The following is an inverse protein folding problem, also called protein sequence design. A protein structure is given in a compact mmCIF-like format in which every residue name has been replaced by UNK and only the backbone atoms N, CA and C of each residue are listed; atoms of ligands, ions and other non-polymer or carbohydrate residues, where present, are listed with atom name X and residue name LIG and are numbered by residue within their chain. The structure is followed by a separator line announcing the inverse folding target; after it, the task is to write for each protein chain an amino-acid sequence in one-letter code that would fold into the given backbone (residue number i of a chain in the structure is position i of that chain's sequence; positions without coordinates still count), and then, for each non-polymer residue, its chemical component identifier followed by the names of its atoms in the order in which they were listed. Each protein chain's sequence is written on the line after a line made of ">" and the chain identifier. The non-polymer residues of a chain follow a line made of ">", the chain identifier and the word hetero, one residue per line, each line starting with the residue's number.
data_IF_356383149747
#
_entry.id   IF_356383149747
#
_cell.length_a   1.000
_cell.length_b   1.000
_cell.length_c   1.000
_cell.angle_alpha   90.00
_cell.angle_beta   90.00
_cell.angle_gamma   90.00
#
_symmetry.space_group_name_H-M   'P 1'
#
loop_
_entity.id
_entity.type
_entity.pdbx_description
1 polymer ?
#
# COMPACT_ATOMS: atom_id res chain seq x y z
N UNK A 1 -7.79 7.94 -21.61
CA UNK A 1 -7.51 9.37 -21.12
C UNK A 1 -7.26 9.34 -19.61
N UNK A 2 -5.99 9.56 -18.97
CA UNK A 2 -6.00 9.61 -17.34
C UNK A 2 -6.63 10.72 -16.76
N UNK A 3 -7.81 10.32 -16.12
CA UNK A 3 -9.01 11.44 -15.58
C UNK A 3 -8.75 11.21 -14.19
N UNK A 4 -8.42 9.97 -13.51
CA UNK A 4 -8.45 9.83 -12.06
C UNK A 4 -7.31 10.80 -11.71
N UNK A 5 -7.42 11.43 -10.32
CA UNK A 5 -6.80 12.25 -9.50
C UNK A 5 -6.70 11.74 -7.89
N UNK A 6 -5.79 11.36 -7.36
CA UNK A 6 -5.61 10.86 -6.27
C UNK A 6 -5.95 12.25 -5.20
N UNK A 7 -5.40 13.40 -5.52
CA UNK A 7 -5.88 14.44 -4.56
C UNK A 7 -7.54 14.54 -4.00
N UNK A 8 -8.60 14.01 -5.04
CA UNK A 8 -9.81 14.10 -4.46
C UNK A 8 -10.27 13.25 -3.10
N UNK A 9 -9.49 12.39 -3.21
CA UNK A 9 -9.14 10.90 -2.22
C UNK A 9 -8.34 10.78 -0.77
N UNK A 10 -7.33 11.69 -0.92
CA UNK A 10 -6.39 11.79 0.01
C UNK A 10 -6.68 11.77 1.33
N UNK A 11 -6.54 10.50 2.08
CA UNK A 11 -6.56 10.50 3.83
C UNK A 11 -7.94 9.90 4.03
N UNK A 12 -8.81 9.71 3.03
CA UNK A 12 -9.77 8.21 3.12
C UNK A 12 -9.32 6.89 3.62
N UNK A 13 -10.62 6.21 4.06
CA UNK A 13 -10.23 5.22 5.03
C UNK A 13 -9.73 4.13 4.24
N UNK A 14 -9.52 4.27 2.71
CA UNK A 14 -8.79 2.99 1.95
C UNK A 14 -7.23 3.71 2.31
N UNK A 15 -7.02 4.76 1.89
CA UNK A 15 -5.13 5.41 2.10
C UNK A 15 -5.20 5.15 3.25
N UNK A 16 -6.15 4.81 4.62
CA UNK A 16 -5.65 4.32 5.90
C UNK A 16 -5.45 3.24 6.16
N UNK A 17 -6.20 2.09 5.46
CA UNK A 17 -5.70 0.57 5.50
C UNK A 17 -4.38 0.63 4.17
N UNK A 18 -4.34 1.24 3.20
CA UNK A 18 -2.79 1.19 2.40
C UNK A 18 -1.93 1.61 3.11
N UNK A 19 -1.79 2.44 3.77
CA UNK A 19 -0.71 3.41 4.17
C UNK A 19 0.10 2.96 5.58
N UNK A 20 -1.25 1.96 6.33
CA UNK A 20 -1.12 1.59 7.62
C UNK A 20 -0.34 0.09 6.88
N UNK A 21 -0.83 -0.45 6.05
CA UNK A 21 -0.13 -2.13 5.79
C UNK A 21 1.18 -1.71 5.66
N UNK A 22 1.29 -0.74 4.62
CA UNK A 22 2.53 -0.22 3.62
C UNK A 22 3.54 -0.21 4.77
N UNK A 23 3.28 1.19 5.88
CA UNK A 23 4.45 0.90 7.36
C UNK A 23 4.85 -0.27 7.52
N UNK A 24 4.06 -1.12 8.03
CA UNK A 24 4.18 -2.27 8.74
C UNK A 24 5.29 -3.36 8.03
N UNK A 25 4.55 -2.90 6.79
CA UNK A 25 5.52 -4.06 5.62
C UNK A 25 6.76 -3.53 5.45
N UNK A 26 7.24 -1.66 5.68
CA UNK A 26 8.63 -1.60 5.49
C UNK A 26 9.40 -1.76 6.91
N UNK A 27 8.25 -1.41 8.03
CA UNK A 27 9.17 -2.18 9.41
C UNK A 27 9.45 -3.50 9.21
N UNK A 28 8.73 -4.12 8.83
CA UNK A 28 9.28 -5.70 8.95
C UNK A 28 10.01 -5.96 8.11
N UNK A 29 10.16 -5.55 6.79
CA UNK A 29 11.64 -5.27 5.55
C UNK A 29 12.99 -4.67 6.80
N UNK A 30 12.74 -4.07 7.63
CA UNK A 30 13.95 -2.80 8.29
C UNK A 30 14.54 -3.83 9.06
N UNK A 31 13.83 -5.20 9.40
CA UNK A 31 14.37 -6.13 10.55
C UNK A 31 15.82 -6.73 10.29
N UNK A 32 15.85 -6.75 8.77
CA UNK A 32 17.21 -7.26 7.76
C UNK A 32 18.12 -6.15 7.73
N UNK A 33 19.34 -6.44 7.66
CA UNK A 33 20.22 -5.26 7.72
C UNK A 33 20.59 -5.24 5.93
N UNK A 34 20.30 -6.12 5.49
CA UNK A 34 20.57 -6.10 4.00
C UNK A 34 20.05 -5.17 3.18
N UNK A 35 20.13 -4.37 2.21
CA UNK A 35 19.00 -3.52 2.06
C UNK A 35 17.97 -4.08 1.11
N UNK A 36 17.05 -3.38 0.54
CA UNK A 36 15.76 -3.96 0.06
C UNK A 36 15.50 -2.44 -1.32
N UNK A 37 14.76 -3.08 -2.00
CA UNK A 37 14.21 -2.17 -3.12
C UNK A 37 12.38 -2.35 -2.93
N UNK A 38 12.51 -0.80 -2.88
CA UNK A 38 10.71 -0.56 -2.99
C UNK A 38 10.43 0.00 -4.03
N UNK A 39 9.27 -0.62 -4.74
CA UNK A 39 9.29 -0.24 -6.22
C UNK A 39 7.80 -0.15 -5.99
N UNK A 40 7.35 1.64 -6.56
CA UNK A 40 5.91 1.85 -6.38
C UNK A 40 5.37 2.12 -7.63
N UNK A 41 4.77 0.91 -8.26
CA UNK A 41 4.13 1.06 -9.64
C UNK A 41 2.89 2.29 -10.03
N UNK A 42 2.40 2.78 -9.04
CA UNK A 42 1.34 4.04 -9.51
C UNK A 42 1.68 4.55 -7.84
N UNK A 43 2.67 5.71 -8.08
CA UNK A 43 3.41 6.41 -6.88
C UNK A 43 2.49 7.74 -6.60
N UNK A 44 1.35 8.56 -7.74
CA UNK A 44 0.76 9.43 -7.58
C UNK A 44 1.45 10.68 -7.69
N UNK A 45 1.19 11.63 -6.53
CA UNK A 45 1.32 12.84 -6.46
C UNK A 45 2.69 12.52 -5.70
N UNK A 46 2.25 12.21 -4.58
CA UNK A 46 3.56 11.76 -3.44
C UNK A 46 3.05 12.30 -2.41
N UNK A 47 2.96 13.68 -2.43
CA UNK A 47 2.01 14.37 -0.90
C UNK A 47 1.01 15.47 -1.58
N UNK A 48 -0.51 15.06 -0.44
CA UNK A 48 -1.47 15.60 -0.96
C UNK A 48 -1.93 17.27 0.08
N UNK A 49 -2.57 18.30 -0.48
CA UNK A 49 -2.54 19.17 0.36
C UNK A 49 -4.12 19.26 0.41
N UNK A 50 -5.09 18.41 1.26
CA UNK A 50 -6.01 17.93 2.40
C UNK A 50 -6.83 19.62 2.45
N UNK A 51 -6.07 21.08 2.37
CA UNK A 51 -6.61 22.29 2.25
C UNK A 51 -7.35 22.65 0.04
N UNK A 52 -6.54 21.75 -0.43
CA UNK A 52 -7.02 21.77 -1.64
C UNK A 52 -8.17 21.92 -2.38
N UNK A 53 -8.55 22.38 -3.75
CA UNK A 53 -9.90 22.56 -4.17
C UNK A 53 -10.19 21.52 -4.52
N UNK A 54 -9.51 20.31 -5.06
CA UNK A 54 -10.20 18.83 -4.99
C UNK A 54 -10.33 18.50 -3.52
N UNK A 55 -9.74 18.41 -2.92
CA UNK A 55 -9.56 17.39 -1.40
C UNK A 55 -10.59 18.12 -0.42
N UNK A 56 -11.41 19.77 -0.67
CA UNK A 56 -11.99 20.13 -0.31
C UNK A 56 -13.41 19.36 -1.11
N UNK A 57 -13.82 19.33 -1.72
CA UNK A 57 -14.93 19.17 -3.04
C UNK A 57 -15.46 17.51 -2.43
N UNK A 58 -14.36 16.88 -2.07
CA UNK A 58 -15.15 15.28 -1.41
C UNK A 58 -15.01 15.74 0.15
N UNK A 59 -14.00 16.24 0.89
CA UNK A 59 -13.81 16.14 1.79
C UNK A 59 -13.47 14.93 2.62
N UNK A 60 -13.08 13.57 2.29
CA UNK A 60 -13.18 11.78 2.80
C UNK A 60 -12.09 11.81 3.49
N UNK A 61 -11.22 12.72 3.41
CA UNK A 61 -10.41 12.75 4.79
C UNK A 61 -10.77 13.25 6.12
N UNK A 62 -11.92 13.47 6.24
CA UNK A 62 -12.98 13.53 7.57
C UNK A 62 -13.70 12.64 7.69
N UNK A 63 -13.92 11.29 7.03
CA UNK A 63 -13.68 10.37 7.37
C UNK A 63 -13.02 9.19 6.98
N UNK A 64 -11.81 9.72 7.15
CA UNK A 64 -10.36 8.90 7.06
C UNK A 64 -9.45 8.95 8.41
N UNK A 65 -8.47 9.16 7.78
CA UNK A 65 -7.05 10.47 8.48
C UNK A 65 -7.92 11.31 9.65
N UNK A 66 -8.75 11.62 9.82
CA UNK A 66 -9.16 12.60 10.62
C UNK A 66 -9.64 12.05 12.22
N UNK A 67 -10.42 11.58 12.19
CA UNK A 67 -10.77 10.57 13.86
C UNK A 67 -9.55 9.65 14.18
N UNK A 68 -8.64 9.17 13.33
CA UNK A 68 -7.47 8.93 14.09
C UNK A 68 -6.32 9.57 14.21
N UNK A 69 -6.80 10.94 13.54
CA UNK A 69 -5.05 11.91 13.80
C UNK A 69 -4.96 12.52 15.52
N UNK A 70 -6.05 12.41 16.36
CA UNK A 70 -6.13 13.01 17.58
C UNK A 70 -6.45 11.74 18.84
N UNK A 71 -6.60 10.44 18.06
CA UNK A 71 -6.78 9.54 19.17
C UNK A 71 -5.78 9.16 19.84
N UNK A 72 -5.89 9.06 21.32
CA UNK A 72 -5.35 8.72 22.57
C UNK A 72 -5.11 7.13 22.68
N UNK A 73 -6.26 6.13 22.13
CA UNK A 73 -6.22 5.27 22.22
C UNK A 73 -6.04 3.69 21.52
N UNK A 74 -5.39 4.79 20.04
CA UNK A 74 -5.16 3.94 19.17
C UNK A 74 -4.16 2.56 19.34
N UNK A 75 -4.40 1.90 19.06
CA UNK A 75 -3.43 0.42 18.92
C UNK A 75 -1.99 0.73 18.67
N UNK A 76 -1.00 0.01 19.58
CA UNK A 76 0.25 0.33 19.37
C UNK A 76 0.68 -0.02 17.42
N UNK A 77 0.51 -0.78 17.03
CA UNK A 77 1.04 -0.70 15.21
C UNK A 77 0.49 0.40 14.62
N UNK A 78 -0.51 0.86 14.96
CA UNK A 78 -0.80 2.16 14.09
C UNK A 78 0.21 3.19 14.22
N UNK A 79 1.25 3.77 15.43
CA UNK A 79 1.51 4.73 15.90
C UNK A 79 2.80 5.24 14.89
N UNK A 80 3.67 4.00 14.40
CA UNK A 80 4.49 4.85 13.40
C UNK A 80 4.22 5.28 12.21
N UNK A 81 2.34 4.64 11.95
CA UNK A 81 1.48 5.96 10.81
C UNK A 81 1.15 6.88 11.60
N UNK A 82 0.40 7.01 12.40
CA UNK A 82 0.31 8.29 12.87
C UNK A 82 1.08 9.25 13.03
N UNK A 83 2.30 8.31 14.00
CA UNK A 83 3.48 9.61 13.81
C UNK A 83 3.84 10.12 12.23
N UNK A 84 3.95 9.63 11.63
CA UNK A 84 4.46 9.94 9.93
C UNK A 84 3.33 10.78 9.74
N UNK A 85 2.19 10.88 9.35
CA UNK A 85 1.02 11.62 9.01
C UNK A 85 1.61 12.92 10.16
N UNK A 86 1.59 12.71 11.89
CA UNK A 86 1.55 13.93 12.50
C UNK A 86 3.15 14.81 12.27
N UNK A 87 4.21 14.08 11.75
CA UNK A 87 5.28 14.43 11.70
C UNK A 87 5.32 15.72 10.13
N UNK A 88 4.39 15.30 9.18
CA UNK A 88 4.19 15.85 8.24
C UNK A 88 3.51 17.32 8.70
N UNK A 89 2.78 17.44 9.31
CA UNK A 89 2.10 18.56 9.56
C UNK A 89 2.72 19.11 11.31
N UNK A 90 3.49 19.45 11.55
CA UNK A 90 3.96 19.92 12.71
C UNK A 90 3.52 21.36 13.54
N UNK A 91 2.86 22.11 12.50
CA UNK A 91 1.79 23.08 13.34
C UNK A 91 0.31 22.87 14.08
N UNK A 92 0.35 21.77 13.99
CA UNK A 92 -1.27 20.60 14.84
C UNK A 92 -2.48 21.04 13.79
N UNK A 93 -2.19 21.30 12.89
CA UNK A 93 -3.02 21.47 11.76
C UNK A 93 -3.08 20.92 10.37
N UNK A 94 -3.86 19.47 9.77
CA UNK A 94 -4.02 18.25 9.50
C UNK A 94 -3.93 18.99 8.32
N UNK A 95 -2.82 19.84 7.50
CA UNK A 95 -3.14 20.20 6.35
C UNK A 95 -2.36 19.61 4.74
N UNK A 96 -1.81 18.26 5.08
CA UNK A 96 -1.12 17.68 4.33
C UNK A 96 -1.26 16.10 4.66
N UNK A 97 -1.13 15.17 3.71
CA UNK A 97 -1.65 13.98 3.94
C UNK A 97 -0.50 12.87 3.25
N UNK A 98 0.49 12.19 3.78
CA UNK A 98 1.45 11.36 2.92
C UNK A 98 0.80 10.71 1.95
N UNK A 99 1.21 10.63 0.61
CA UNK A 99 0.93 9.26 -0.19
C UNK A 99 2.05 8.18 0.00
N UNK A 100 1.80 7.22 -1.14
CA UNK A 100 2.52 5.90 -0.47
C UNK A 100 4.51 6.21 -0.36
N UNK A 101 4.45 6.86 -1.54
CA UNK A 101 6.07 7.69 -1.86
C UNK A 101 6.41 7.87 -0.95
N UNK A 102 6.12 8.91 -0.25
CA UNK A 102 6.52 9.76 1.21
C UNK A 102 6.75 8.77 2.62
N UNK A 103 5.58 7.77 2.30
CA UNK A 103 5.46 6.68 3.25
C UNK A 103 6.88 5.91 3.12
N UNK A 104 7.52 5.92 1.75
CA UNK A 104 7.93 4.80 1.64
C UNK A 104 9.75 5.55 1.95
N UNK A 105 9.54 6.64 1.92
CA UNK A 105 10.75 7.32 1.85
C UNK A 105 11.55 7.57 3.40
N UNK A 106 10.35 7.72 4.24
CA UNK A 106 10.50 8.40 5.43
C UNK A 106 10.60 7.41 6.78
N UNK A 107 9.80 5.84 5.74
CA UNK A 107 10.06 4.65 6.76
C UNK A 107 11.85 3.75 6.62
N UNK A 108 11.74 4.06 4.92
CA UNK A 108 12.64 2.84 4.78
C UNK A 108 13.92 3.62 5.03
N UNK A 109 15.20 2.71 5.29
CA UNK A 109 16.55 2.93 5.49
C UNK A 109 17.59 4.01 4.50
N UNK A 110 18.45 4.47 4.66
CA UNK A 110 19.25 5.26 3.99
C UNK A 110 19.90 4.37 2.70
N UNK A 111 20.22 3.01 2.99
CA UNK A 111 20.72 1.44 2.30
C UNK A 111 19.73 1.37 1.47
N UNK A 112 18.16 1.17 1.58
CA UNK A 112 17.38 0.75 1.17
C UNK A 112 16.73 1.83 -0.48
N UNK A 113 16.90 0.69 -1.70
CA UNK A 113 16.38 1.84 -2.71
C UNK A 113 14.82 2.10 -2.95
N UNK A 114 14.24 2.80 -3.60
CA UNK A 114 12.80 3.70 -4.24
C UNK A 114 13.04 3.53 -5.30
N UNK A 115 11.68 2.95 -6.14
CA UNK A 115 11.67 3.18 -7.66
C UNK A 115 10.03 3.65 -7.59
N UNK A 116 9.73 4.54 -8.48
CA UNK A 116 8.45 5.17 -8.34
C UNK A 116 8.06 5.51 -9.67
N UNK A 117 7.02 5.09 -10.10
CA UNK A 117 6.66 5.23 -11.31
C UNK A 117 5.00 6.12 -11.08
N UNK A 118 4.85 6.95 -11.99
CA UNK A 118 3.87 7.83 -12.11
C UNK A 118 3.37 7.72 -13.84
N UNK A 119 2.59 7.42 -14.25
CA UNK A 119 1.99 7.47 -16.03
C UNK A 119 1.19 9.11 -16.09
N UNK A 120 0.88 9.94 -15.29
CA UNK A 120 -0.17 11.13 -15.15
C UNK A 120 1.14 12.03 -15.42
N UNK A 121 0.74 13.09 -16.54
CA UNK A 121 2.27 13.69 -16.28
C UNK A 121 2.22 14.76 -15.81
N UNK A 122 0.79 15.59 -15.12
CA UNK A 122 0.98 16.46 -14.14
C UNK A 122 1.20 15.95 -12.82
N UNK A 123 1.07 14.74 -12.39
CA UNK A 123 1.14 14.11 -11.11
C UNK A 123 2.61 13.25 -10.90
N UNK A 124 3.67 13.45 -12.39
CA UNK A 124 4.81 12.71 -12.27
C UNK A 124 5.51 13.70 -12.15
N UNK A 125 5.01 15.59 -12.78
CA UNK A 125 5.78 16.76 -12.27
C UNK A 125 5.84 16.91 -10.87
N UNK A 126 4.60 16.97 -10.36
CA UNK A 126 4.18 17.36 -8.94
C UNK A 126 5.21 16.32 -7.86
N UNK A 127 5.30 14.96 -8.00
CA UNK A 127 5.58 13.67 -7.25
C UNK A 127 7.29 14.51 -7.42
N UNK A 128 7.71 14.55 -8.86
CA UNK A 128 9.39 15.12 -8.80
C UNK A 128 9.62 16.35 -8.59
N UNK A 129 8.83 17.31 -8.18
CA UNK A 129 9.06 18.59 -7.79
C UNK A 129 8.73 18.44 -5.82
N UNK A 130 7.88 17.83 -5.18
CA UNK A 130 7.62 17.26 -4.19
C UNK A 130 9.21 17.02 -3.20
N UNK A 131 9.20 15.61 -4.47
CA UNK A 131 10.95 15.12 -3.94
C UNK A 131 11.78 15.58 -4.03
N UNK A 132 12.17 16.76 -4.80
CA UNK A 132 13.37 17.60 -4.98
C UNK A 132 13.48 18.70 -3.52
N UNK A 133 12.23 19.33 -3.20
CA UNK A 133 11.98 19.99 -2.38
C UNK A 133 11.96 19.86 -1.00
N UNK A 134 11.63 17.82 -0.75
CA UNK A 134 12.33 17.45 0.48
C UNK A 134 13.83 17.07 0.59
N UNK A 135 14.47 16.93 -0.81
CA UNK A 135 15.79 16.55 -0.71
C UNK A 135 16.58 18.04 -0.55
N UNK A 136 15.79 19.09 -0.97
CA UNK A 136 16.51 20.71 -0.70
C UNK A 136 16.68 20.98 1.24
N UNK A 137 15.09 20.17 1.60
CA UNK A 137 15.08 20.97 2.91
C UNK A 137 15.95 20.04 3.82
N UNK A 138 16.00 18.47 3.42
CA UNK A 138 16.70 17.80 4.65
C UNK A 138 18.93 18.17 4.25
N UNK A 139 18.97 18.83 3.00
CA UNK A 139 19.80 19.40 2.46
C UNK A 139 20.69 20.37 3.30
N UNK A 140 19.39 21.41 3.70
CA UNK A 140 19.56 22.50 4.78
C UNK A 140 19.78 22.49 6.31
N UNK A 141 18.76 21.10 6.24
CA UNK A 141 19.39 20.51 8.15
C UNK A 141 20.41 19.82 8.14
N UNK A 142 21.35 19.72 7.20
CA UNK A 142 22.59 19.33 7.28
C UNK A 142 22.90 17.80 7.10
N UNK A 143 21.94 17.06 6.21
CA UNK A 143 21.59 15.74 5.92
C UNK A 143 22.30 15.71 4.50
N UNK A 144 22.99 14.56 3.80
CA UNK A 144 23.35 14.62 2.69
C UNK A 144 23.55 13.58 2.02
N UNK A 145 22.35 12.71 1.64
CA UNK A 145 22.42 11.65 1.24
C UNK A 145 23.31 10.79 0.36
N UNK A 146 24.48 9.96 -0.34
CA UNK A 146 25.31 9.45 -0.44
C UNK A 146 24.84 8.64 -1.79
N UNK A 147 24.50 9.32 -2.86
CA UNK A 147 23.87 9.06 -4.48
C UNK A 147 22.38 8.77 -4.32
N UNK A 148 21.78 8.39 -5.66
CA UNK A 148 20.54 8.74 -6.14
C UNK A 148 19.37 7.68 -5.07
N UNK A 149 18.65 7.97 -3.74
CA UNK A 149 18.41 6.36 -2.87
C UNK A 149 16.54 6.64 -3.84
N UNK A 150 16.50 7.43 -4.27
CA UNK A 150 14.64 7.92 -4.75
C UNK A 150 15.69 7.95 -6.41
N UNK A 151 14.24 7.03 -7.08
CA UNK A 151 14.86 7.44 -8.73
C UNK A 151 13.07 7.26 -9.23
N UNK A 152 12.37 8.23 -9.63
CA UNK A 152 11.38 8.74 -10.30
C UNK A 152 11.47 8.64 -12.07
N UNK A 153 10.46 8.31 -12.15
CA UNK A 153 10.10 7.63 -13.59
C UNK A 153 9.00 7.80 -14.22
N UNK A 154 8.85 8.47 -15.08
CA UNK A 154 7.53 8.99 -15.94
C UNK A 154 7.43 7.71 -17.00
N UNK A 155 6.27 6.90 -16.56
CA UNK A 155 6.11 5.33 -17.24
C UNK A 155 5.18 4.37 -16.93
N UNK A 156 4.76 3.55 -17.21
CA UNK A 156 4.25 2.31 -16.84
C UNK A 156 4.74 1.56 -15.73
N UNK A 157 4.32 1.54 -14.60
CA UNK A 157 5.02 0.57 -13.07
C UNK A 157 4.89 -0.31 -13.42
N UNK A 158 4.03 -1.11 -14.50
CA UNK A 158 3.85 -2.67 -14.38
C UNK A 158 4.77 -3.04 -15.61
N UNK A 159 5.25 -2.46 -16.40
CA UNK A 159 6.17 -2.51 -17.45
C UNK A 159 7.59 -3.00 -17.11
N UNK A 160 8.05 -1.56 -16.01
CA UNK A 160 8.58 -1.57 -15.35
C UNK A 160 9.00 -2.62 -14.51
N UNK A 161 8.34 -3.67 -13.73
CA UNK A 161 8.64 -4.59 -12.72
C UNK A 161 9.58 -5.63 -13.51
N UNK A 162 9.51 -5.70 -15.01
CA UNK A 162 10.23 -7.00 -15.86
C UNK A 162 11.51 -6.38 -15.75
N UNK A 163 11.95 -5.27 -15.42
CA UNK A 163 13.65 -4.87 -15.78
C UNK A 163 13.77 -4.40 -14.18
N UNK A 164 13.14 -4.47 -13.53
CA UNK A 164 13.54 -4.30 -11.86
C UNK A 164 13.39 -5.83 -11.22
N UNK A 165 12.83 -6.74 -11.13
CA UNK A 165 13.05 -8.16 -10.37
C UNK A 165 13.82 -8.86 -11.10
N UNK A 166 14.58 -10.04 -10.87
CA UNK A 166 14.64 -9.66 -9.13
C UNK A 166 16.12 -8.79 -8.68
N UNK A 167 15.13 -7.91 -7.97
CA UNK A 167 17.00 -6.79 -8.08
C UNK A 167 18.15 -7.41 -6.83
N UNK A 168 19.33 -6.33 -7.42
CA UNK A 168 20.34 -6.69 -6.76
C UNK A 168 20.37 -7.51 -5.27
N UNK A 169 19.63 -6.60 -4.19
CA UNK A 169 19.56 -7.31 -3.02
C UNK A 169 18.61 -7.90 -2.70
N UNK A 170 18.38 -8.68 -3.83
CA UNK A 170 17.39 -10.11 -3.70
C UNK A 170 16.45 -10.05 -2.42
N UNK A 171 16.15 -8.54 -2.48
CA UNK A 171 14.82 -8.62 -1.45
C UNK A 171 14.21 -6.73 -1.95
N UNK A 172 12.98 -7.17 -2.25
CA UNK A 172 11.91 -6.21 -2.75
C UNK A 172 10.66 -6.32 -2.15
N UNK A 173 10.55 -4.80 -1.99
CA UNK A 173 8.58 -4.58 -1.77
C UNK A 173 8.17 -4.41 -2.97
N UNK A 174 7.12 -4.58 -3.35
CA UNK A 174 6.10 -3.82 -4.44
C UNK A 174 5.02 -3.28 -4.05
N UNK A 175 4.90 -2.16 -4.13
CA UNK A 175 3.24 -1.54 -3.84
C UNK A 175 2.76 -1.74 -5.41
N UNK A 176 1.19 -1.95 -5.82
CA UNK A 176 0.38 -1.71 -6.86
C UNK A 176 -0.53 -1.37 -6.53
N UNK A 177 -0.81 -0.04 -6.45
CA UNK A 177 -2.10 0.39 -6.71
C UNK A 177 -2.58 1.36 -7.64
N UNK A 178 -3.12 0.63 -8.64
CA UNK A 178 -3.61 1.37 -9.67
C UNK A 178 -4.86 2.19 -9.75
N UNK A 179 -5.64 3.02 -10.17
CA UNK A 179 -6.72 3.88 -9.85
C UNK A 179 -7.66 3.31 -10.45
N UNK A 180 -7.56 2.19 -11.00
CA UNK A 180 -8.85 1.08 -11.72
C UNK A 180 -9.56 1.87 -12.29
N UNK A 181 -9.72 2.67 -12.93
CA UNK A 181 -10.43 3.84 -14.19
C UNK A 181 -11.10 2.82 -14.99
N UNK A 182 -10.43 1.76 -15.32
CA UNK A 182 -10.78 0.72 -16.51
C UNK A 182 -11.25 -0.38 -16.15
N UNK A 183 -11.80 -1.54 -16.62
CA UNK A 183 -12.17 -2.52 -15.97
C UNK A 183 -10.92 -3.08 -16.51
N UNK A 184 -9.98 -3.37 -17.70
CA UNK A 184 -8.68 -3.94 -17.60
C UNK A 184 -7.23 -3.89 -16.57
N UNK A 185 -7.67 -3.04 -15.58
CA UNK A 185 -6.37 -2.61 -14.63
C UNK A 185 -6.62 -4.11 -13.79
N UNK A 186 -7.66 -4.85 -13.59
CA UNK A 186 -8.23 -5.73 -12.45
C UNK A 186 -6.94 -6.91 -13.44
N UNK A 187 -7.31 -6.97 -14.71
CA UNK A 187 -6.31 -8.10 -15.68
C UNK A 187 -4.91 -7.40 -15.38
N UNK A 188 -4.76 -6.27 -15.58
CA UNK A 188 -3.15 -5.59 -16.02
C UNK A 188 -2.63 -6.47 -14.63
N UNK A 189 -3.14 -6.03 -13.29
CA UNK A 189 -2.22 -6.44 -12.03
C UNK A 189 -1.67 -7.87 -11.84
N UNK A 190 -3.42 -8.43 -12.28
CA UNK A 190 -2.98 -9.81 -12.04
C UNK A 190 -1.79 -10.33 -13.02
N UNK A 191 -1.91 -9.69 -14.28
CA UNK A 191 -0.92 -10.42 -15.58
C UNK A 191 0.91 -9.94 -15.00
N UNK A 192 0.91 -8.81 -14.31
CA UNK A 192 1.85 -8.48 -13.72
C UNK A 192 2.64 -9.15 -13.02
N UNK A 193 1.52 -9.62 -11.39
CA UNK A 193 2.00 -10.46 -10.53
C UNK A 193 2.43 -11.46 -10.59
N UNK A 194 1.38 -12.26 -12.03
CA UNK A 194 2.25 -13.57 -12.93
C UNK A 194 3.79 -13.72 -13.27
N UNK A 195 3.74 -12.56 -13.73
CA UNK A 195 5.33 -12.69 -14.43
C UNK A 195 6.56 -12.19 -13.73
N UNK A 196 5.83 -11.11 -12.41
CA UNK A 196 6.95 -10.57 -11.33
C UNK A 196 6.73 -12.02 -10.23
N UNK A 197 5.74 -12.58 -10.21
CA UNK A 197 6.65 -13.88 -9.16
C UNK A 197 7.31 -14.97 -9.98
N UNK A 198 6.65 -15.34 -11.44
CA UNK A 198 7.87 -15.76 -12.07
C UNK A 198 9.07 -15.02 -12.17
N UNK A 199 9.73 -14.13 -12.01
CA UNK A 199 10.74 -13.64 -12.03
C UNK A 199 11.72 -13.76 -10.69
N UNK A 200 11.05 -13.35 -9.86
CA UNK A 200 11.19 -12.95 -8.44
C UNK A 200 10.02 -13.63 -7.17
N UNK A 201 10.16 -14.66 -7.30
CA UNK A 201 9.19 -15.70 -6.94
C UNK A 201 9.00 -15.24 -4.65
N UNK A 202 10.04 -14.75 -4.27
CA UNK A 202 10.43 -14.34 -3.24
C UNK A 202 10.34 -12.77 -2.86
N UNK A 203 9.61 -11.98 -3.10
CA UNK A 203 9.24 -10.61 -3.51
C UNK A 203 7.92 -10.63 -2.79
N UNK A 204 8.21 -9.77 -1.55
CA UNK A 204 6.45 -9.26 -1.08
C UNK A 204 5.51 -8.50 -2.01
N UNK A 205 4.87 -8.57 -2.44
CA UNK A 205 3.77 -8.14 -3.73
C UNK A 205 1.83 -7.48 -2.85
N UNK A 206 2.44 -6.16 -2.32
CA UNK A 206 1.23 -5.52 -1.88
C UNK A 206 0.14 -4.66 -2.90
N UNK A 207 -0.89 -5.28 -3.37
CA UNK A 207 -2.06 -4.98 -3.82
C UNK A 207 -3.15 -4.43 -3.05
N UNK A 208 -3.12 -2.55 -3.47
CA UNK A 208 -4.55 -2.46 -3.39
C UNK A 208 -5.54 -2.63 -4.28
N UNK A 209 -6.89 -2.37 -3.54
CA UNK A 209 -8.27 -3.22 -4.94
C UNK A 209 -9.00 -2.06 -3.86
N UNK A 210 -9.98 -1.89 -5.02
CA UNK A 210 -11.25 -0.98 -4.50
C UNK A 210 -12.10 -2.65 -4.18
N UNK A 211 -12.98 -2.65 -3.57
CA UNK A 211 -14.21 -3.54 -3.31
C UNK A 211 -15.79 -2.71 -3.85
N UNK A 212 -15.85 -2.85 -4.88
CA UNK A 212 -17.07 -2.29 -5.98
C UNK A 212 -18.21 -3.12 -6.37
N UNK A 213 -19.60 -2.97 -6.45
CA UNK A 213 -20.46 -3.98 -7.04
C UNK A 213 -20.16 -4.73 -8.69
N UNK A 214 -19.18 -4.50 -8.73
CA UNK A 214 -19.00 -4.33 -10.47
C UNK A 214 -18.04 -6.41 -10.46
N UNK A 215 -18.67 -7.00 -11.09
CA UNK A 215 -17.85 -8.50 -11.20
C UNK A 215 -16.56 -8.51 -11.13
N UNK A 216 -15.57 -7.56 -11.64
CA UNK A 216 -14.42 -7.63 -12.00
C UNK A 216 -13.55 -7.56 -10.29
N UNK A 217 -14.36 -6.85 -9.32
CA UNK A 217 -14.00 -6.30 -8.24
C UNK A 217 -13.62 -7.80 -7.50
N UNK A 218 -15.46 -7.40 -7.39
CA UNK A 218 -15.73 -9.13 -6.34
C UNK A 218 -15.04 -10.07 -6.93
N UNK A 219 -14.89 -10.59 -8.02
CA UNK A 219 -13.76 -12.07 -8.11
C UNK A 219 -12.70 -11.60 -7.56
N UNK A 220 -11.95 -10.34 -8.02
CA UNK A 220 -10.30 -10.05 -8.33
C UNK A 220 -9.44 -10.54 -7.07
N UNK A 221 -10.17 -10.41 -5.86
CA UNK A 221 -9.22 -11.15 -5.03
C UNK A 221 -9.03 -13.00 -5.10
N UNK A 222 -10.44 -13.59 -5.41
CA UNK A 222 -10.31 -14.92 -5.77
C UNK A 222 -9.43 -15.40 -6.97
N UNK A 223 -9.01 -14.22 -7.74
CA UNK A 223 -8.06 -14.64 -8.92
C UNK A 223 -6.87 -14.83 -8.62
N UNK A 224 -6.53 -13.42 -7.75
CA UNK A 224 -4.91 -13.60 -6.74
C UNK A 224 -4.75 -14.55 -6.06
N UNK A 225 -5.30 -15.15 -5.50
CA UNK A 225 -5.42 -16.36 -4.78
C UNK A 225 -4.78 -17.71 -5.23
N UNK A 226 -5.10 -17.52 -6.60
CA UNK A 226 -4.65 -18.15 -8.13
C UNK A 226 -3.55 -18.44 -8.04
N UNK A 227 -2.26 -17.23 -7.87
CA UNK A 227 -1.39 -16.68 -8.28
C UNK A 227 -0.45 -18.17 -7.61
N UNK A 228 1.22 -18.07 -8.66
CA UNK A 228 1.66 -18.97 -7.70
C UNK A 228 2.27 -18.43 -6.41
N UNK A 229 2.11 -17.90 -5.22
CA UNK A 229 3.07 -17.30 -4.45
C UNK A 229 3.24 -18.79 -3.45
N UNK A 230 4.28 -18.40 -2.47
CA UNK A 230 4.06 -19.55 -1.31
C UNK A 230 2.45 -19.45 -0.59
N UNK A 231 2.71 -18.06 0.46
CA UNK A 231 1.32 -17.32 0.93
C UNK A 231 1.20 -16.51 0.14
N UNK A 232 -0.18 -16.07 1.01
CA UNK A 232 -0.80 -14.79 0.37
C UNK A 232 -1.97 -13.93 1.94
N UNK A 233 -1.76 -13.41 1.88
CA UNK A 233 -3.19 -12.38 2.85
C UNK A 233 -4.02 -11.29 2.23
N UNK A 234 -5.12 -11.45 2.57
CA UNK A 234 -6.24 -10.50 2.39
C UNK A 234 -6.64 -9.92 2.96
N UNK A 235 -6.84 -8.82 3.15
CA UNK A 235 -7.45 -8.16 4.61
C UNK A 235 -8.47 -6.78 3.58
N UNK A 236 -9.59 -7.20 4.23
CA UNK A 236 -10.82 -5.78 3.71
C UNK A 236 -11.47 -5.05 4.78
N UNK A 237 -11.05 -3.38 4.70
CA UNK A 237 -12.15 -2.46 5.14
C UNK A 237 -13.34 -2.16 4.43
N UNK A 238 -14.70 -2.57 5.14
CA UNK A 238 -15.88 -1.60 4.51
C UNK A 238 -16.17 -0.72 5.73
N UNK A 239 -16.67 0.16 5.41
CA UNK A 239 -17.22 1.82 6.62
C UNK A 239 -18.17 1.67 6.69
N UNK A 240 -18.82 1.05 5.69
CA UNK A 240 -20.32 1.01 4.92
C UNK A 240 -20.97 0.31 4.46
N UNK A 241 -22.13 0.06 4.68
CA UNK A 241 -23.17 -0.42 3.80
C UNK A 241 -22.97 0.09 2.54
N UNK A 242 -22.79 -0.71 1.15
CA UNK A 242 -23.40 -0.09 -0.13
C UNK A 242 -24.63 -0.03 -0.31
N UNK A 243 -24.35 1.57 -1.17
CA UNK A 243 -25.83 2.26 -1.58
C UNK A 243 -26.20 1.26 -2.62
N UNK A 244 -28.05 1.66 -2.61
CA UNK A 244 -28.44 0.70 -3.84
C UNK A 244 -27.76 0.99 -5.22
N UNK A 245 -27.94 2.45 -5.56
CA UNK A 245 -26.71 2.79 -6.57
C UNK A 245 -25.54 2.47 -7.14
N UNK A 246 -24.95 1.66 -6.08
CA UNK A 246 -23.33 1.10 -6.19
C UNK A 246 -22.39 2.62 -6.19
N UNK A 247 -22.66 3.63 -5.94
CA UNK A 247 -22.34 5.25 -5.92
C UNK A 247 -20.67 4.93 -5.15
N UNK A 248 -19.50 5.39 -5.31
CA UNK A 248 -18.47 5.60 -4.26
C UNK A 248 -17.92 4.24 -3.42
N UNK A 249 -16.70 4.20 -2.78
CA UNK A 249 -15.72 3.66 -2.66
C UNK A 249 -16.31 3.25 -0.94
N UNK A 250 -16.81 2.25 -0.62
CA UNK A 250 -17.35 2.23 1.01
C UNK A 250 -16.64 0.65 1.36
N UNK A 251 -15.62 0.14 0.37
CA UNK A 251 -14.62 -0.91 1.13
C UNK A 251 -13.69 -1.15 0.08
N UNK A 252 -12.50 -1.52 0.39
CA UNK A 252 -11.36 -1.30 -0.26
C UNK A 252 -10.75 -2.83 0.84
N UNK A 253 -9.78 -3.37 -0.14
CA UNK A 253 -8.40 -4.15 0.25
C UNK A 253 -7.13 -3.92 0.01
N UNK A 254 -6.47 -4.61 0.96
CA UNK A 254 -5.03 -5.20 0.39
C UNK A 254 -5.01 -6.43 0.33
N UNK A 255 -4.47 -7.00 -0.73
CA UNK A 255 -4.23 -8.05 -0.88
C UNK A 255 -2.46 -8.73 -1.17
N UNK A 256 -1.88 -9.62 -0.03
CA UNK A 256 -0.17 -9.22 0.03
C UNK A 256 -0.06 -10.68 -0.33
N UNK A 257 0.77 -10.85 -1.25
CA UNK A 257 1.76 -12.28 -1.63
C UNK A 257 3.46 -12.12 -0.80
N UNK A 258 3.70 -13.37 0.03
CA UNK A 258 4.50 -13.41 0.57
C UNK A 258 4.28 -12.65 1.39
N UNK A 259 3.57 -12.39 2.75
CA UNK A 259 2.85 -11.79 3.48
C UNK A 259 4.23 -12.03 4.62
N UNK A 260 5.06 -10.80 5.50
CA UNK A 260 5.70 -11.14 6.54
C UNK A 260 4.25 -12.35 7.92
N UNK A 261 4.96 -13.17 8.36
CA UNK A 261 4.27 -13.79 9.52
C UNK A 261 3.52 -13.22 10.38
N UNK A 262 4.24 -11.69 10.70
CA UNK A 262 3.53 -10.61 11.62
C UNK A 262 2.58 -10.01 11.57
N UNK A 263 1.85 -10.42 9.85
CA UNK A 263 1.01 -9.11 9.73
C UNK A 263 -0.28 -9.59 9.65
N UNK A 264 -0.80 -10.59 9.51
CA UNK A 264 -1.89 -11.55 9.97
C UNK A 264 -2.44 -11.36 11.27
N UNK A 265 -1.23 -11.29 12.46
CA UNK A 265 -2.02 -11.53 13.85
C UNK A 265 -2.02 -9.71 14.35
N UNK A 266 -1.09 -9.04 13.99
CA UNK A 266 -1.31 -7.30 14.12
C UNK A 266 -2.39 -7.27 13.35
N UNK A 267 -2.58 -7.65 12.19
CA UNK A 267 -4.20 -6.62 11.78
C UNK A 267 -5.26 -7.69 12.46
N UNK A 268 -5.32 -9.01 13.08
CA UNK A 268 -6.53 -9.31 13.34
C UNK A 268 -6.92 -8.10 15.06
N UNK A 269 -5.79 -7.68 15.66
CA UNK A 269 -5.45 -6.62 16.70
C UNK A 269 -6.35 -5.50 16.69
N UNK A 270 -5.87 -5.07 15.05
CA UNK A 270 -5.78 -3.33 14.73
C UNK A 270 -7.79 -3.57 13.95
N UNK A 271 -7.58 -4.43 13.40
CA UNK A 271 -8.57 -4.41 12.43
C UNK A 271 -9.86 -3.49 13.00
N UNK A 272 -10.55 -4.37 14.52
CA UNK A 272 -11.70 -4.26 15.11
C UNK A 272 -11.38 -2.75 15.96
N UNK A 273 -10.12 -2.10 16.06
CA UNK A 273 -10.48 -0.62 15.98
C UNK A 273 -10.82 0.19 14.65
N UNK A 274 -10.19 -0.56 13.96
CA UNK A 274 -10.26 0.66 12.27
C UNK A 274 -11.31 0.62 12.17
N UNK A 275 -12.55 -0.18 12.31
CA UNK A 275 -13.77 -0.62 12.05
C UNK A 275 -14.92 0.30 12.98
N UNK A 276 -14.11 0.27 14.17
CA UNK A 276 -14.67 1.14 15.32
C UNK A 276 -14.79 2.97 14.92
N UNK A 277 -13.78 3.31 14.89
CA UNK A 277 -13.36 4.53 14.19
C UNK A 277 -13.55 5.47 13.32
N UNK A 278 -13.77 3.92 11.90
CA UNK A 278 -13.69 4.56 10.33
C UNK A 278 -15.25 4.33 10.12
N UNK A 279 -15.43 2.90 10.95
CA UNK A 279 -17.68 2.97 10.60
C UNK A 279 -18.24 4.26 10.63
N UNK A 280 -19.57 3.96 9.44
CA UNK A 280 -20.40 4.87 9.16
C UNK A 280 -21.79 4.56 9.46
N UNK A 281 -21.91 3.37 9.82
CA UNK A 281 -23.09 2.44 9.71
C UNK A 281 -22.99 1.03 10.33
N UNK A 282 -24.45 0.23 10.84
CA UNK A 282 -23.52 -1.25 11.15
C UNK A 282 -23.19 -1.94 10.64
N UNK A 283 -23.25 -1.58 9.29
CA UNK A 283 -22.88 -2.73 7.77
C UNK A 283 -21.03 -2.59 7.66
N UNK A 284 -20.53 -1.15 8.58
CA UNK A 284 -19.13 -1.37 8.95
C UNK A 284 -18.13 -2.78 9.52
N UNK A 285 -17.50 -3.36 8.67
CA UNK A 285 -16.85 -4.43 9.33
C UNK A 285 -15.41 -4.55 8.31
N UNK A 286 -14.74 -5.66 8.89
CA UNK A 286 -13.60 -6.12 8.32
C UNK A 286 -13.55 -7.74 7.69
N UNK A 287 -12.52 -8.42 7.03
CA UNK A 287 -12.23 -9.71 6.81
C UNK A 287 -11.11 -9.95 6.50
N UNK A 288 -10.28 -10.64 7.28
CA UNK A 288 -9.29 -11.22 7.00
C UNK A 288 -8.92 -12.89 6.52
N UNK A 289 -8.22 -13.31 5.30
CA UNK A 289 -8.32 -14.03 4.60
C UNK A 289 -6.57 -14.20 4.46
N UNK A 290 -6.38 -15.79 4.88
CA UNK A 290 -4.81 -16.13 4.17
C UNK A 290 -4.78 -17.76 4.02
N UNK A 291 -4.18 -18.29 3.06
CA UNK A 291 -3.64 -19.21 2.57
C UNK A 291 -2.31 -19.18 2.23
N UNK A 292 -2.10 -21.04 2.25
CA UNK A 292 -0.75 -21.29 1.19
C UNK A 292 -0.98 -21.82 -0.05
N UNK A 293 0.14 -21.76 -0.95
CA UNK A 293 -0.05 -22.73 -1.99
C UNK A 293 0.00 -24.04 -1.14
N UNK A 294 -0.72 -25.21 -1.49
CA UNK A 294 -1.11 -26.21 -1.35
C UNK A 294 0.17 -26.94 -2.36
N UNK A 295 0.73 -27.77 -1.94
CA UNK A 295 2.46 -27.92 -2.85
C UNK A 295 2.13 -29.22 -3.61
N UNK A 296 1.42 -28.95 -4.24
CA UNK A 296 1.12 -30.21 -5.34
C UNK A 296 0.52 -30.11 -6.93
N UNK A 297 1.88 -28.99 -7.50
CA UNK A 297 1.38 -29.19 -8.44
C UNK A 297 2.84 -28.27 -9.04
N UNK A 298 3.93 -29.06 -8.73
CA UNK A 298 5.10 -28.76 -9.72
C UNK A 298 4.94 -29.12 -11.08
N UNK A 299 3.92 -28.05 -11.85
CA UNK A 299 3.96 -28.36 -13.27
C UNK A 299 5.39 -28.30 -13.72
N UNK A 300 6.06 -29.16 -14.19
CA UNK A 300 7.12 -29.26 -14.63
C UNK A 300 7.47 -28.32 -15.97
N UNK A 301 8.35 -27.66 -16.10
CA UNK A 301 8.78 -27.15 -16.96
C UNK A 301 10.37 -27.49 -17.06
N UNK A 302 10.56 -28.49 -17.08
CA UNK A 302 11.85 -29.04 -17.71
C UNK A 302 11.91 -29.83 -19.17
N UNK A 303 12.68 -28.60 -19.87
CA UNK A 303 12.80 -28.38 -21.03
C UNK A 303 14.38 -29.49 -20.92
N UNK A 304 14.90 -29.85 -21.28
CA UNK A 304 15.64 -30.84 -21.58
C UNK A 304 17.11 -30.81 -20.72
N UNK A 305 17.54 -32.23 -19.95
CA UNK A 305 18.20 -32.18 -19.21
C UNK A 305 18.44 -33.63 -18.72
N UNK A 306 19.39 -34.27 -19.34
CA UNK A 306 20.07 -35.94 -19.41
C UNK A 306 19.91 -36.10 -17.17
N UNK A 307 19.10 -36.93 -16.70
CA UNK A 307 19.68 -37.37 -15.48
C UNK A 307 21.05 -37.51 -15.10
N UNK A 308 21.86 -37.44 -14.10
CA UNK A 308 22.92 -37.35 -13.22
C UNK A 308 22.52 -37.79 -11.88
N UNK A 309 22.84 -39.47 -11.84
CA UNK A 309 22.67 -40.23 -10.71
C UNK A 309 23.68 -39.25 -9.80
N UNK A 310 22.78 -39.08 -8.68
CA UNK A 310 23.55 -38.92 -7.21
C UNK A 310 23.97 -40.17 -6.47
N UNK A 311 25.58 -39.95 -6.65
CA UNK A 311 26.22 -41.29 -5.03
C UNK A 311 25.92 -41.08 -3.86
N UNK A 312 25.98 -41.70 -3.17
CA UNK A 312 24.65 -41.47 -1.99
C UNK A 312 26.37 -41.19 -1.01
N UNK A 313 26.12 -40.67 0.31
CA UNK A 313 26.80 -41.17 1.69
C UNK A 313 25.77 -40.59 2.74
N UNK A 314 25.27 -41.99 3.19
CA UNK A 314 24.25 -41.65 4.17
C UNK A 314 25.14 -42.11 5.43
N UNK A 315 25.51 -41.30 6.69
CA UNK A 315 25.56 -42.32 7.78
C UNK A 315 24.57 -41.82 8.55
N UNK A 316 24.18 -43.01 9.27
CA UNK A 316 23.26 -43.64 10.20
C UNK A 316 23.41 -43.41 11.40
N UNK A 317 23.20 -42.69 12.43
CA UNK A 317 22.42 -43.52 13.79
C UNK A 317 21.31 -42.93 14.32
N UNK A 318 20.46 -44.19 14.62
CA UNK A 318 19.50 -43.91 15.51
C UNK A 318 19.07 -43.77 16.83
N UNK A 319 18.09 -44.63 17.77
CA UNK A 319 16.93 -43.62 18.00
C UNK A 319 17.06 -43.70 19.94
N UNK A 320 15.79 -42.69 20.45
CA UNK A 320 16.18 -43.56 21.56
C UNK A 320 14.25 -42.82 21.69
N UNK A 321 12.96 -43.25 21.99
CA UNK A 321 12.21 -43.38 22.63
C UNK A 321 12.06 -43.13 23.69
N UNK A 322 10.98 -42.27 24.62
CA UNK A 322 10.16 -42.35 25.62
C UNK A 322 8.89 -41.51 25.88
N UNK A 323 7.86 -42.51 25.88
CA UNK A 323 6.55 -42.00 26.54
C UNK A 323 6.97 -41.61 28.28
N UNK A 324 6.41 -40.61 28.88
CA UNK A 324 6.73 -40.69 30.51
C UNK A 324 5.81 -39.23 31.12
N UNK A 325 4.52 -39.52 31.21
CA UNK A 325 3.79 -38.69 32.69
C UNK A 325 4.62 -38.72 33.97
N UNK A 326 4.77 -37.68 34.23
CA UNK A 326 4.62 -37.62 36.00
C UNK A 326 4.60 -36.46 36.10
N UNK A 327 3.71 -36.12 37.23
CA UNK A 327 3.24 -35.23 38.13
C UNK A 327 3.93 -35.69 39.46
N UNK A 328 4.04 -34.69 40.13
CA UNK A 328 4.50 -34.99 42.09
C UNK A 328 4.23 -33.96 42.73
N UNK A 329 3.94 -34.13 43.83
CA UNK A 329 2.68 -33.49 44.65
C UNK A 329 3.02 -33.14 45.85
N UNK A 330 1.45 -32.09 46.58
CA UNK A 330 1.49 -32.34 48.08
C UNK A 330 1.34 -30.75 48.00
N UNK A 331 0.56 -30.08 48.53
CA UNK A 331 -0.11 -29.90 49.85
C UNK A 331 -1.40 -28.98 49.78
N UNK A 332 -2.81 -29.17 50.03
CA UNK A 332 -3.47 -28.96 51.06
C UNK A 332 -4.47 -28.31 51.33
N UNK A 333 -5.63 -27.97 50.78
CA UNK A 333 -7.05 -27.41 51.00
C UNK A 333 -7.29 -27.39 52.35
N UNK A 334 -7.90 -26.58 52.62
CA UNK A 334 -9.64 -27.06 53.15
C UNK A 334 -10.60 -26.22 52.38
N UNK A 335 -11.61 -26.14 52.72
CA UNK A 335 -12.53 -27.31 53.46
C UNK A 335 -14.03 -27.39 52.76
N UNK A 336 -15.01 -28.50 52.24
CA UNK A 336 -16.02 -28.91 52.13
C UNK A 336 -17.17 -28.10 52.41
N UNK A 337 -18.09 -27.63 51.85
CA UNK A 337 -19.22 -28.12 52.16
C UNK A 337 -20.63 -28.26 50.67
N UNK A 338 -21.43 -29.22 51.06
CA UNK A 338 -22.30 -30.06 50.13
C UNK A 338 -23.21 -29.50 49.70
N UNK A 339 -23.90 -29.68 48.72
CA UNK A 339 -25.79 -29.37 48.75
C UNK A 339 -25.97 -29.13 47.21
N UNK A 340 -27.05 -30.57 47.28
CA UNK A 340 -27.22 -31.13 46.01
C UNK A 340 -28.45 -30.34 45.04
N UNK A 341 -28.92 -30.76 43.89
CA UNK A 341 -30.10 -31.09 43.41
C UNK A 341 -30.99 -29.69 42.87
N UNK A 342 -31.21 -29.87 41.68
CA UNK A 342 -32.25 -30.02 40.67
C UNK A 342 -33.47 -30.19 41.21
N UNK A 343 -34.96 -29.34 40.86
CA UNK A 343 -35.99 -29.93 39.74
C UNK A 343 -36.57 -29.19 39.15
N UNK A 344 -37.02 -29.37 37.58
CA UNK A 344 -37.79 -28.78 37.27
C UNK A 344 -39.20 -27.86 37.01
N UNK A 345 -39.77 -27.23 35.70
CA UNK A 345 -41.17 -27.13 35.22
C UNK A 345 -42.01 -26.20 35.92
N UNK A 346 -42.48 -25.05 35.13
CA UNK A 346 -43.80 -25.06 34.70
C UNK A 346 -44.56 -23.86 35.34
N UNK A 347 -45.48 -22.84 34.79
CA UNK A 347 -46.02 -23.19 33.60
C UNK A 347 -46.40 -21.78 32.89
N UNK A 348 -47.79 -21.58 32.20
CA UNK A 348 -47.85 -20.41 30.78
C UNK A 348 -48.84 -19.94 31.91
N UNK A 349 -49.46 -18.59 31.35
CA UNK A 349 -51.14 -18.57 30.82
C UNK A 349 -51.32 -18.08 29.40
N UNK A 350 -52.39 -18.64 29.07
CA UNK A 350 -53.01 -17.93 27.52
C UNK A 350 -53.88 -16.96 27.12
N UNK A 351 -54.57 -16.13 26.63
CA UNK A 351 -55.35 -15.09 26.21
C UNK A 351 -55.32 -14.55 24.98
N UNK A 352 -56.24 -15.23 23.80
CA UNK A 352 -57.17 -14.70 23.17
C UNK A 352 -58.23 -14.22 23.05
N UNK A 353 -59.10 -13.50 21.84
CA UNK A 353 -59.29 -13.52 21.00
C UNK A 353 -59.51 -12.54 20.36
N UNK A 354 -59.30 -11.81 18.91
CA UNK A 354 -59.65 -12.26 17.77
C UNK A 354 -60.31 -11.08 16.73
N UNK A 355 -59.72 -11.16 15.81
CA UNK A 355 -61.26 -10.77 14.37
C UNK A 355 -60.59 -11.11 13.04
N UNK A 356 -61.45 -12.14 12.16
CA UNK A 356 -61.12 -12.44 10.58
C UNK A 356 -61.49 -10.76 9.94
N UNK A 357 -61.36 -11.29 8.74
CA UNK A 357 -60.62 -12.28 7.42
C UNK A 357 -60.98 -11.30 6.17
N UNK A 358 -59.94 -11.28 4.91
CA UNK A 358 -60.98 -11.52 3.59
C UNK A 358 -59.89 -11.43 2.64
N UNK A 359 -60.00 -12.33 1.46
CA UNK A 359 -59.11 -12.35 0.21
C UNK A 359 -60.00 -11.60 -0.65
N UNK A 360 -59.84 -10.91 -1.70
CA UNK A 360 -59.89 -10.69 -2.68
C UNK A 360 -59.37 -9.89 -3.55
N UNK A 361 -58.92 -11.27 -5.00
CA UNK A 361 -58.75 -10.76 -6.23
C UNK A 361 -58.13 -8.97 -6.74
N UNK A 362 -57.74 -9.39 -7.68
CA UNK A 362 -57.32 -8.87 -8.80
C UNK A 362 -58.27 -9.02 -10.09
N UNK A 363 -58.43 -8.51 -11.38
CA UNK A 363 -57.82 -8.41 -12.69
C UNK A 363 -57.98 -7.11 -13.29
N UNK A 364 -56.95 -6.25 -14.31
CA UNK A 364 -57.68 -6.07 -15.52
C UNK A 364 -57.16 -4.84 -16.23
N UNK A 365 -56.00 -5.22 -17.61
CA UNK A 365 -55.65 -4.26 -17.98
C UNK A 365 -56.84 -3.05 -18.98
N UNK A 366 -56.06 -2.14 -19.41
CA UNK A 366 -56.41 -1.27 -20.85
C UNK A 366 -56.16 0.52 -20.55
N UNK A 367 -55.72 0.60 -21.84
CA UNK A 367 -54.90 2.16 -22.07
C UNK A 367 -55.72 3.30 -22.61
N UNK A 368 -54.84 4.35 -23.04
CA UNK A 368 -54.80 5.86 -23.31
C UNK A 368 -55.23 6.75 -23.09
N UNK A 369 -54.48 8.04 -22.85
CA UNK A 369 -54.06 8.74 -23.56
C UNK A 369 -54.30 10.30 -23.75
N UNK A 370 -53.16 11.25 -23.51
CA UNK A 370 -53.41 12.34 -24.21
C UNK A 370 -52.14 13.26 -23.95
N UNK A 371 -52.01 14.38 -24.64
CA UNK A 371 -50.68 14.99 -24.94
C UNK A 371 -50.59 16.00 -24.07
N UNK A 372 -49.24 16.81 -23.85
CA UNK A 372 -48.41 17.89 -23.59
C UNK A 372 -49.02 19.08 -23.58
N UNK A 373 -48.91 20.50 -23.28
CA UNK A 373 -46.96 21.25 -23.43
C UNK A 373 -46.64 21.60 -22.42
N UNK A 374 -45.28 22.03 -21.78
CA UNK A 374 -44.40 22.24 -22.89
C UNK A 374 -44.01 23.89 -22.47
N UNK A 375 -43.07 24.23 -21.28
CA UNK A 375 -42.51 25.20 -20.80
C UNK A 375 -41.05 25.23 -21.06
N UNK A 376 -40.10 25.89 -21.92
CA UNK A 376 -38.91 26.10 -22.20
C UNK A 376 -38.44 27.38 -20.92
N UNK A 377 -37.57 27.24 -20.35
CA UNK A 377 -36.24 28.18 -19.69
C UNK A 377 -35.74 29.14 -20.37
N UNK A 378 -35.04 30.47 -20.19
CA UNK A 378 -34.37 30.93 -21.30
C UNK A 378 -33.06 30.77 -21.10
N UNK A 379 -31.89 30.97 -22.50
CA UNK A 379 -30.55 30.89 -21.85
C UNK A 379 -30.43 32.17 -22.43
N UNK A 380 -29.07 32.68 -20.96
CA UNK A 380 -28.61 34.35 -20.99
C UNK A 380 -27.67 34.38 -22.14
N UNK A 381 -27.15 34.87 -22.66
CA UNK A 381 -25.77 35.35 -23.45
C UNK A 381 -25.04 36.00 -23.00
N UNK A 382 -24.05 36.69 -23.28
CA UNK A 382 -22.64 36.84 -22.64
C UNK A 382 -21.74 37.10 -23.95
N UNK A 383 -21.38 38.21 -23.84
CA UNK A 383 -20.60 39.19 -25.00
C UNK A 383 -19.40 38.85 -25.18
N UNK A 384 -19.03 38.81 -26.56
CA UNK A 384 -17.55 38.58 -27.34
C UNK A 384 -16.43 39.66 -27.00
N UNK A 385 -14.95 39.55 -27.16
CA UNK A 385 -14.55 40.19 -27.22
C UNK A 385 -13.57 39.71 -28.27
N UNK A 386 -13.16 40.85 -29.40
CA UNK A 386 -12.30 41.00 -30.73
C UNK A 386 -10.88 40.49 -30.01
N UNK A 387 -9.94 40.43 -31.30
CA UNK A 387 -8.42 40.98 -31.75
C UNK A 387 -8.17 40.23 -32.65
N UNK A 388 -7.09 40.82 -33.61
CA UNK A 388 -7.38 40.71 -35.10
C UNK A 388 -5.60 40.02 -34.82
N UNK A 389 -5.98 39.53 -36.68
CA UNK A 389 -4.93 39.44 -37.79
C UNK A 389 -3.82 38.81 -37.73
N UNK A 390 -2.88 37.95 -38.06
CA UNK A 390 -2.22 37.64 -39.61
C UNK A 390 -1.16 38.35 -39.52
N UNK A 391 -0.17 37.65 -39.22
CA UNK A 391 0.82 37.49 -40.21
C UNK A 391 2.31 36.68 -40.63
N UNK A 392 2.16 35.47 -41.25
CA UNK A 392 3.78 34.68 -41.59
C UNK A 392 4.53 35.60 -42.21
N UNK A 393 5.60 35.11 -42.41
CA UNK A 393 6.21 34.34 -43.00
C UNK A 393 7.37 33.51 -42.71
N UNK A 394 8.00 32.21 -42.93
CA UNK A 394 8.35 31.39 -44.36
C UNK A 394 9.75 31.33 -44.22
N UNK A 395 9.68 29.87 -44.57
CA UNK A 395 11.31 28.92 -44.32
C UNK A 395 11.80 29.31 -45.37
N UNK A 396 13.74 29.50 -45.61
CA UNK A 396 14.59 28.64 -46.17
C UNK A 396 15.89 28.16 -45.75
N UNK A 397 16.54 27.31 -45.75
CA UNK A 397 17.60 26.86 -46.14
C UNK A 397 18.98 27.13 -45.76
N UNK A 398 19.60 26.41 -45.16
CA UNK A 398 20.89 25.28 -45.27
C UNK A 398 22.35 26.78 -45.96
N UNK A 399 23.29 26.80 -45.22
CA UNK A 399 24.53 26.38 -45.87
C UNK A 399 25.41 25.90 -44.84
N UNK A 400 26.81 25.22 -45.31
CA UNK A 400 27.98 24.60 -44.58
C UNK A 400 29.03 25.92 -43.97
N UNK A 401 29.54 25.05 -43.33
CA UNK A 401 30.96 25.24 -42.89
C UNK A 401 31.44 23.98 -41.71
N UNK A 402 32.72 23.47 -42.28
CA UNK A 402 33.60 22.83 -41.43
C UNK A 402 34.69 23.42 -40.31
N UNK A 403 35.33 22.24 -39.48
CA UNK A 403 35.66 22.82 -38.49
C UNK A 403 37.51 23.03 -38.09
N UNK A 404 37.93 23.90 -37.53
CA UNK A 404 39.05 24.49 -36.84
C UNK A 404 39.22 24.31 -35.58
N UNK A 405 40.30 23.61 -34.39
CA UNK A 405 41.31 22.90 -34.81
C UNK A 405 41.81 22.47 -33.66
N UNK A 406 42.97 21.58 -33.71
CA UNK A 406 43.54 21.45 -32.22
C UNK A 406 44.80 22.11 -31.90
N UNK A 407 45.20 22.07 -30.41
CA UNK A 407 45.76 21.21 -29.47
C UNK A 407 46.53 21.34 -28.44
N UNK A 408 46.86 20.70 -27.55
CA UNK A 408 47.06 20.78 -26.29
C UNK A 408 48.53 21.45 -25.64
N UNK A 409 48.04 21.41 -24.25
CA UNK A 409 49.22 22.10 -23.63
C UNK A 409 50.06 21.17 -22.30
N UNK A 410 50.74 20.49 -22.31
CA UNK A 410 51.29 19.54 -21.41
C UNK A 410 51.42 20.02 -19.79
N UNK A 411 51.97 18.85 -19.23
CA UNK A 411 53.03 18.37 -17.88
C UNK A 411 53.91 18.58 -18.00
N UNK A 412 54.95 18.94 -16.62
CA UNK A 412 54.97 18.30 -15.39
C UNK A 412 55.75 19.01 -14.82
N UNK A 413 56.82 19.06 -13.49
CA UNK A 413 56.61 18.23 -12.37
C UNK A 413 58.04 19.08 -11.72
N UNK A 414 57.58 18.92 -10.22
CA UNK A 414 59.23 19.24 -9.47
C UNK A 414 58.68 19.55 -7.71
N UNK A 415 59.22 19.36 -7.06
CA UNK A 415 60.35 17.72 -6.60
C UNK A 415 60.72 17.87 -5.14
N UNK A 416 61.15 16.38 -4.26
CA UNK A 416 62.02 16.82 -3.19
C UNK A 416 62.19 17.09 -2.11
N UNK A 417 61.89 15.98 -1.06
CA UNK A 417 61.62 16.31 0.46
C UNK A 417 63.37 16.61 1.41
N UNK A 418 63.72 16.33 2.26
CA UNK A 418 63.04 15.09 2.97
C UNK A 418 63.63 15.05 4.41
N UNK A 419 63.50 13.52 5.05
CA UNK A 419 63.84 13.24 6.28
C UNK A 419 63.90 12.96 7.32
N UNK A 420 63.65 12.85 8.23
CA UNK A 420 63.57 11.69 9.61
C UNK A 420 64.49 12.45 10.67
N UNK A 421 63.61 12.36 12.09
CA UNK A 421 63.70 12.38 13.48
C UNK A 421 62.89 11.63 14.53
N UNK A 422 64.41 10.74 14.69
CA UNK A 422 63.61 9.00 16.01
C UNK A 422 63.31 10.64 17.96
N UNK A 423 63.17 9.33 18.67
CA UNK A 423 63.04 9.63 20.04
C UNK A 423 62.04 10.57 20.63
N UNK A 424 61.25 10.14 21.57
CA UNK A 424 61.16 9.52 22.77
C UNK A 424 60.23 9.34 23.49
N UNK A 425 60.02 8.48 24.48
CA UNK A 425 59.19 8.12 25.58
C UNK A 425 59.21 9.37 26.38
N UNK A 426 57.95 9.50 27.31
CA UNK A 426 57.63 10.09 29.01
C UNK A 426 56.61 9.95 29.24
N UNK A 427 56.15 8.93 30.19
CA UNK A 427 54.97 9.18 31.02
C UNK A 427 55.00 10.06 31.82
N UNK A 428 53.76 10.71 32.70
CA UNK A 428 53.19 11.37 34.08
C UNK A 428 53.19 10.59 34.86
N UNK A 429 53.49 10.44 36.45
CA UNK A 429 53.02 9.56 36.97
C UNK A 429 51.40 9.76 37.72
N UNK A 430 51.17 8.84 38.18
CA UNK A 430 49.83 9.06 39.55
C UNK A 430 49.75 9.83 41.17
N UNK A 431 49.09 10.85 41.25
CA UNK A 431 48.79 11.50 42.80
C UNK A 431 47.73 11.14 43.32
N UNK A 432 47.63 10.91 44.14
CA UNK A 432 46.82 10.28 45.39
C UNK A 432 46.03 11.55 45.37
N UNK A 433 44.16 11.64 45.88
CA UNK A 433 43.61 11.59 47.12
C UNK A 433 42.59 11.11 47.29
#
# INVERSE_FOLDING_TARGET
>A
MLSYRHAFHAGNHADVLKHFVQVQLHLYMNQKDTAYTYIDTHSGAGVYALDSVQALKSAESATGIAPLWNSSDAPAPLAAYLDLVRGMNPSGKMRYYPGSPYVADQVSREQDRLRLFELHPSDHRILSENFRKLDAHKAEQGERARGRRVIIEHGDGFASLKALLPPPSRRALVLIDPPYEIKDDYKRVRDALDEALGRFPSGTYAVWYPVLQRMESRQFADRLKRLPAKEWLNVTLTIRTPTPDGTGLHSSGMFILNPPYTLEPMLREVMPYLVQVLGQDGGARFTIESGAQVTGAAAGRNVGGVPRVPVGNARRASPLSGQGSLRLPGQSMPGREEGAARPARGPKPEGRPGERAAAGRAPGDRPAGDRAPGERAPSERAPGNRAPNKRAPGERSAESRRPQGAAPRSAAPGGAGPAAGTRSRRTPPGGRK
#
